data_IF_210356510509
#
_entry.id   IF_210356510509
#
_cell.length_a   1.000
_cell.length_b   1.000
_cell.length_c   1.000
_cell.angle_alpha   90.00
_cell.angle_beta   90.00
_cell.angle_gamma   90.00
#
_symmetry.space_group_name_H-M   'P 1'
#
loop_
_entity.id
_entity.type
_entity.pdbx_description
1 polymer ?
#
# COMPACT_ATOMS: atom_id res chain seq x y z
N UNK A 1 -42.98 26.73 -7.48
CA UNK A 1 -41.22 26.76 -7.13
C UNK A 1 -41.45 26.19 -6.06
N UNK A 2 -39.98 24.60 -6.56
CA UNK A 2 -40.23 23.62 -5.36
C UNK A 2 -38.67 23.54 -5.06
N UNK A 3 -38.21 23.82 -3.97
CA UNK A 3 -37.44 24.12 -3.04
C UNK A 3 -36.27 22.71 -3.40
N UNK A 4 -35.21 22.95 -4.00
CA UNK A 4 -33.82 21.89 -3.63
C UNK A 4 -33.66 21.09 -2.13
N UNK A 5 -34.15 20.22 -1.99
CA UNK A 5 -33.30 19.58 -0.49
C UNK A 5 -32.45 19.52 -0.20
N UNK A 6 -31.54 19.85 0.56
CA UNK A 6 -30.12 20.02 0.87
C UNK A 6 -29.19 18.63 0.62
N UNK A 7 -28.11 18.17 -0.28
CA UNK A 7 -27.92 16.90 -0.46
C UNK A 7 -27.23 16.49 1.03
N UNK A 8 -26.98 15.35 1.30
CA UNK A 8 -26.62 15.06 2.44
C UNK A 8 -24.68 15.31 1.95
N UNK A 9 -24.00 15.65 3.26
CA UNK A 9 -22.59 16.71 2.51
C UNK A 9 -22.29 14.87 2.73
N UNK A 10 -20.43 14.65 1.85
CA UNK A 10 -20.06 13.54 1.44
C UNK A 10 -19.43 13.13 2.95
N UNK A 11 -19.58 12.10 3.34
CA UNK A 11 -19.18 11.40 4.49
C UNK A 11 -17.62 11.87 4.10
N UNK A 12 -17.12 11.86 5.75
CA UNK A 12 -15.70 12.60 6.34
C UNK A 12 -15.31 11.38 5.81
N UNK A 13 -13.94 11.82 5.23
CA UNK A 13 -13.07 11.04 4.19
C UNK A 13 -12.23 9.52 5.58
N UNK A 14 -12.76 8.84 4.89
CA UNK A 14 -12.90 7.45 6.04
C UNK A 14 -11.07 7.30 6.66
N UNK A 15 -10.49 7.55 7.88
CA UNK A 15 -9.38 7.06 8.31
C UNK A 15 -9.89 6.18 8.14
N UNK A 16 -8.80 5.12 7.37
CA UNK A 16 -8.45 3.83 7.59
C UNK A 16 -7.95 3.69 8.93
N UNK A 17 -8.71 2.64 9.97
CA UNK A 17 -7.98 2.54 11.36
C UNK A 17 -6.57 2.01 10.98
N UNK A 18 -5.81 2.06 12.09
CA UNK A 18 -4.38 1.87 12.07
C UNK A 18 -4.00 0.39 12.04
N UNK A 19 -4.67 -0.33 10.71
CA UNK A 19 -4.33 -1.54 10.29
C UNK A 19 -2.41 -1.17 9.90
N UNK A 20 -1.68 -1.65 10.72
CA UNK A 20 -0.32 -1.81 10.19
C UNK A 20 -0.37 -1.13 8.70
N UNK A 21 0.48 -0.21 8.49
CA UNK A 21 0.62 0.27 6.97
C UNK A 21 1.12 -1.28 6.18
N UNK A 22 1.16 -0.92 5.40
CA UNK A 22 1.54 -2.25 4.28
C UNK A 22 3.53 -2.13 4.79
N UNK A 23 4.24 -1.30 4.71
CA UNK A 23 5.17 -1.50 5.76
C UNK A 23 5.23 -1.65 7.10
N UNK A 24 4.34 -1.19 8.00
CA UNK A 24 4.51 -2.16 9.23
C UNK A 24 4.21 -3.61 9.72
N UNK A 25 3.48 -3.85 8.39
CA UNK A 25 3.19 -5.22 7.97
C UNK A 25 4.52 -6.59 7.82
N UNK A 26 5.14 -5.56 6.59
CA UNK A 26 6.54 -5.93 6.25
C UNK A 26 7.02 -6.09 7.42
N UNK A 27 7.77 -4.91 8.13
CA UNK A 27 7.72 -5.11 9.71
C UNK A 27 7.86 -5.98 10.29
N UNK A 28 6.20 -6.42 10.95
CA UNK A 28 6.00 -7.71 11.92
C UNK A 28 5.89 -9.21 11.28
N UNK A 29 6.18 -9.09 9.53
CA UNK A 29 6.54 -10.22 9.29
C UNK A 29 8.00 -10.89 8.90
N UNK A 30 8.79 -10.30 10.01
CA UNK A 30 10.26 -10.40 9.72
C UNK A 30 11.17 -10.19 8.28
N UNK A 31 10.16 -9.67 7.27
CA UNK A 31 10.63 -9.78 5.97
C UNK A 31 11.74 -8.51 5.50
N UNK A 32 11.92 -7.49 6.50
CA UNK A 32 12.21 -6.52 6.32
C UNK A 32 13.62 -6.36 7.49
N UNK A 33 14.60 -6.23 6.62
CA UNK A 33 15.70 -6.50 7.69
C UNK A 33 16.46 -4.46 7.49
N UNK A 34 16.94 -3.66 8.53
CA UNK A 34 17.41 -2.50 8.17
C UNK A 34 18.68 -2.67 7.60
N UNK A 35 19.07 -1.91 7.14
CA UNK A 35 20.20 -1.86 6.27
C UNK A 35 21.84 -1.25 7.18
N UNK A 36 22.63 -2.16 7.22
CA UNK A 36 23.85 -1.50 8.19
C UNK A 36 24.56 -0.07 7.69
N UNK A 37 23.88 0.18 6.56
CA UNK A 37 24.42 1.38 5.91
C UNK A 37 23.76 1.71 4.62
N UNK A 38 24.40 2.19 3.15
CA UNK A 38 23.77 2.91 2.03
C UNK A 38 23.67 1.47 1.60
N UNK A 39 22.51 1.68 0.82
CA UNK A 39 22.09 0.27 -0.42
C UNK A 39 22.36 0.67 -1.12
N UNK A 40 23.86 0.11 -1.77
CA UNK A 40 23.75 -0.38 -3.43
C UNK A 40 22.64 -0.82 -3.97
N UNK A 41 21.92 -0.22 -4.64
CA UNK A 41 21.14 -0.62 -5.52
C UNK A 41 21.46 -1.14 -7.11
N UNK A 42 22.81 -1.10 -7.60
CA UNK A 42 23.33 -1.36 -8.60
C UNK A 42 24.61 -2.85 -8.28
N UNK A 43 24.57 -3.22 -7.40
CA UNK A 43 25.18 -4.14 -6.43
C UNK A 43 24.40 -5.38 -6.16
N UNK A 44 22.98 -4.71 -6.44
CA UNK A 44 21.89 -5.86 -5.61
C UNK A 44 21.39 -6.57 -7.24
N UNK A 45 22.10 -8.09 -7.37
CA UNK A 45 21.73 -8.71 -8.43
C UNK A 45 19.99 -9.05 -8.54
N UNK A 46 19.80 -8.68 -10.00
CA UNK A 46 18.27 -8.65 -10.43
C UNK A 46 18.36 -10.10 -10.48
N UNK A 47 16.26 -10.22 -10.06
CA UNK A 47 15.57 -11.57 -10.06
C UNK A 47 14.57 -11.02 -10.89
N UNK A 48 14.54 -12.57 -11.83
CA UNK A 48 13.70 -11.93 -12.73
C UNK A 48 12.04 -12.52 -12.08
N UNK A 49 11.01 -11.67 -11.71
CA UNK A 49 9.90 -12.94 -11.32
C UNK A 49 8.96 -12.63 -12.89
N UNK A 50 8.14 -14.03 -12.48
CA UNK A 50 7.12 -14.31 -13.43
C UNK A 50 6.28 -13.36 -13.54
N UNK A 51 5.69 -12.88 -11.79
CA UNK A 51 4.41 -12.10 -12.00
C UNK A 51 4.90 -10.61 -12.76
N UNK A 52 3.36 -10.49 -13.31
CA UNK A 52 3.64 -8.74 -13.86
C UNK A 52 2.66 -7.60 -12.94
N UNK A 53 3.68 -6.55 -12.99
CA UNK A 53 3.50 -5.21 -12.22
C UNK A 53 1.99 -5.58 -11.70
N UNK A 54 1.33 -5.27 -12.76
CA UNK A 54 -0.44 -5.09 -12.42
C UNK A 54 -0.91 -6.08 -11.23
N UNK A 55 -0.04 -7.16 -11.81
CA UNK A 55 -0.63 -8.78 -10.42
C UNK A 55 0.47 -8.21 -9.17
N UNK A 56 1.74 -7.98 -9.28
CA UNK A 56 2.12 -7.14 -8.01
C UNK A 56 1.51 -6.35 -7.24
N UNK A 57 1.00 -5.01 -7.80
CA UNK A 57 0.15 -4.58 -7.19
C UNK A 57 -1.28 -4.35 -6.63
N UNK A 58 -2.13 -5.58 -8.02
CA UNK A 58 -3.22 -6.08 -6.77
C UNK A 58 -2.99 -6.74 -5.94
N UNK A 59 -2.17 -7.45 -5.57
CA UNK A 59 -1.50 -8.21 -4.32
C UNK A 59 -1.49 -7.20 -2.99
N UNK A 60 -1.03 -6.38 -3.31
CA UNK A 60 -0.15 -5.04 -2.19
C UNK A 60 -1.99 -4.52 -2.19
N UNK A 61 -2.46 -4.20 -2.85
CA UNK A 61 -4.12 -3.36 -2.50
C UNK A 61 -4.67 -4.26 -2.08
N UNK A 62 -4.90 -5.81 -1.98
CA UNK A 62 -5.26 -6.61 -1.78
C UNK A 62 -7.26 -6.84 -2.47
N UNK A 63 -6.64 -6.61 -3.73
CA UNK A 63 -7.74 -6.56 -4.27
C UNK A 63 -8.30 -7.94 -4.86
N UNK A 64 -7.91 -9.09 -4.27
CA UNK A 64 -8.56 -10.54 -3.59
C UNK A 64 -9.32 -10.76 -2.83
#
# INVERSE_FOLDING_TARGET
MGWLSPSKPPPPATLIPPSASPFERLLLSGNVRPASGPVDFQVLRSVTSDAGTAEMLSDLRGDR
#
